data_IF_854969901243
#
_entry.id   IF_854969901243
#
_cell.length_a   1.000
_cell.length_b   1.000
_cell.length_c   1.000
_cell.angle_alpha   90.00
_cell.angle_beta   90.00
_cell.angle_gamma   90.00
#
_symmetry.space_group_name_H-M   'P 1'
#
loop_
_entity.id
_entity.type
_entity.pdbx_description
1 polymer ?
#
# COMPACT_ATOMS: atom_id res chain seq x y z
N UNK A 1 -4.77 -13.68 -20.26
CA UNK A 1 -5.53 -12.24 -20.28
C UNK A 1 -6.88 -12.69 -19.09
N UNK A 2 -6.99 -11.59 -17.70
CA UNK A 2 -8.41 -11.86 -17.45
C UNK A 2 -8.87 -10.75 -18.20
N UNK A 3 -10.07 -10.60 -18.73
CA UNK A 3 -11.33 -10.06 -19.33
C UNK A 3 -11.39 -8.82 -17.95
N UNK A 4 -11.56 -9.09 -16.91
CA UNK A 4 -11.78 -7.73 -15.71
C UNK A 4 -10.81 -7.84 -15.35
N UNK A 5 -10.34 -6.47 -15.09
CA UNK A 5 -8.95 -5.92 -14.31
C UNK A 5 -9.21 -5.15 -13.35
N UNK A 6 -8.98 -5.55 -12.42
CA UNK A 6 -10.07 -4.91 -11.23
C UNK A 6 -9.15 -4.11 -9.99
N UNK A 7 -8.80 -2.77 -9.94
CA UNK A 7 -8.42 -2.33 -8.18
C UNK A 7 -9.22 -2.18 -7.27
N UNK A 8 -9.32 -2.43 -6.22
CA UNK A 8 -10.07 -2.46 -5.10
C UNK A 8 -9.55 -1.77 -4.11
N UNK A 9 -10.14 -0.14 -3.62
CA UNK A 9 -9.18 0.75 -2.66
C UNK A 9 -10.37 0.81 -1.19
N UNK A 10 -10.11 0.44 -0.44
CA UNK A 10 -10.60 1.01 0.63
C UNK A 10 -10.79 1.99 1.35
N UNK A 11 -11.85 3.27 1.22
CA UNK A 11 -12.24 4.16 1.62
C UNK A 11 -12.38 4.44 3.20
N UNK A 12 -12.98 3.20 3.82
CA UNK A 12 -13.76 3.26 5.42
C UNK A 12 -13.07 4.10 6.22
N UNK A 13 -11.83 4.26 6.28
CA UNK A 13 -11.16 5.13 7.18
C UNK A 13 -9.89 5.79 6.78
N UNK A 14 -9.91 6.05 5.03
CA UNK A 14 -9.07 6.81 4.82
C UNK A 14 -9.69 7.27 3.59
N UNK A 15 -9.89 8.36 2.99
CA UNK A 15 -10.58 9.00 2.00
C UNK A 15 -9.56 9.70 0.98
N UNK A 16 -9.26 9.23 0.04
CA UNK A 16 -7.79 10.37 -0.81
C UNK A 16 -8.50 11.63 -1.21
N UNK A 17 -7.86 12.53 -1.38
CA UNK A 17 -8.39 13.53 -2.07
C UNK A 17 -8.39 13.54 -3.84
N UNK A 18 -9.39 13.70 -4.66
CA UNK A 18 -9.62 14.24 -5.67
C UNK A 18 -8.08 13.77 -6.68
N UNK A 19 -7.85 14.64 -6.33
CA UNK A 19 -6.19 14.90 -7.05
C UNK A 19 -5.06 13.98 -6.88
N UNK A 20 -5.27 12.56 -6.04
CA UNK A 20 -4.54 11.19 -4.97
C UNK A 20 -5.70 10.59 -5.98
N UNK A 21 -6.68 10.48 -5.96
CA UNK A 21 -7.80 9.29 -6.75
C UNK A 21 -7.48 9.51 -8.34
N UNK A 22 -7.10 10.55 -8.88
CA UNK A 22 -7.52 10.93 -10.34
C UNK A 22 -5.76 10.46 -10.69
N UNK A 23 -4.58 10.57 -9.90
CA UNK A 23 -3.22 9.92 -10.20
C UNK A 23 -3.45 8.47 -9.92
N UNK A 24 -4.21 7.98 -8.80
CA UNK A 24 -4.44 6.81 -8.96
C UNK A 24 -4.82 6.07 -10.33
N UNK A 25 -5.89 6.64 -10.55
CA UNK A 25 -6.57 5.89 -12.04
C UNK A 25 -5.89 6.39 -13.17
N UNK A 26 -5.06 7.23 -13.20
CA UNK A 26 -3.91 7.19 -14.49
C UNK A 26 -2.84 6.01 -14.06
N UNK A 27 -2.45 5.73 -13.27
CA UNK A 27 -1.83 4.36 -12.82
C UNK A 27 -2.23 3.41 -12.97
N UNK A 28 -3.34 2.97 -12.48
CA UNK A 28 -4.43 1.89 -13.00
C UNK A 28 -4.34 1.88 -14.45
N UNK A 29 -4.60 2.80 -15.13
CA UNK A 29 -4.85 2.83 -16.67
C UNK A 29 -3.42 2.26 -17.66
N UNK A 30 -2.11 2.94 -17.19
CA UNK A 30 -1.13 2.36 -17.60
C UNK A 30 -1.20 1.26 -17.05
N UNK A 31 -1.50 0.47 -16.52
CA UNK A 31 -0.82 -1.03 -16.04
C UNK A 31 -2.20 -1.92 -16.32
N UNK A 32 -3.19 -1.29 -17.37
CA UNK A 32 -4.17 -2.28 -17.94
C UNK A 32 -5.28 -2.49 -17.43
N UNK A 33 -5.56 -1.82 -16.14
CA UNK A 33 -6.96 -2.08 -15.54
C UNK A 33 -7.98 -1.57 -16.08
N UNK A 34 -8.70 -2.15 -16.03
CA UNK A 34 -10.26 -1.85 -16.76
C UNK A 34 -11.63 -1.59 -15.68
N UNK A 35 -11.38 -1.76 -14.60
CA UNK A 35 -12.34 -1.53 -13.21
C UNK A 35 -11.56 -0.57 -11.67
N UNK A 36 -11.91 0.35 -11.63
CA UNK A 36 -11.42 0.78 -10.15
C UNK A 36 -12.81 0.78 -9.32
N UNK A 37 -12.25 0.21 -8.30
CA UNK A 37 -13.59 -0.13 -7.07
C UNK A 37 -13.35 0.30 -5.82
N UNK A 38 -14.07 1.64 -6.08
CA UNK A 38 -13.64 2.47 -4.45
C UNK A 38 -14.68 1.51 -3.28
N UNK A 39 -14.23 0.70 -2.27
CA UNK A 39 -14.63 0.32 -1.40
C UNK A 39 -15.40 1.36 0.20
N UNK A 40 -16.31 0.69 0.06
CA UNK A 40 -16.85 0.96 2.00
C UNK A 40 -17.41 0.17 2.78
N UNK A 41 -16.86 -0.01 3.57
CA UNK A 41 -17.62 -0.60 4.39
C UNK A 41 -19.64 -0.47 4.84
N UNK A 42 -19.75 0.93 4.60
CA UNK A 42 -21.26 1.28 4.90
C UNK A 42 -21.10 2.91 3.90
N UNK A 43 -22.15 2.98 3.64
CA UNK A 43 -22.21 4.41 2.25
C UNK A 43 -21.89 5.64 3.15
N UNK A 44 -20.59 6.02 2.73
CA UNK A 44 -20.04 7.42 2.50
C UNK A 44 -20.79 8.32 2.20
N UNK A 45 -20.80 9.35 3.38
CA UNK A 45 -21.30 11.00 2.66
C UNK A 45 -21.35 11.70 1.80
N UNK A 46 -22.28 11.70 1.16
CA UNK A 46 -22.84 12.44 -0.18
C UNK A 46 -21.25 13.40 -0.61
N UNK A 47 -20.83 14.18 0.26
CA UNK A 47 -19.54 15.08 -0.02
C UNK A 47 -18.21 14.97 0.25
N UNK A 48 -18.10 13.22 0.49
CA UNK A 48 -17.25 12.55 1.17
C UNK A 48 -15.85 12.54 -0.13
N UNK A 49 -16.61 12.44 -1.16
CA UNK A 49 -16.03 12.32 -2.36
C UNK A 49 -16.84 12.66 -3.84
N UNK A 50 -16.74 13.53 -4.73
CA UNK A 50 -17.33 13.55 -5.81
C UNK A 50 -17.12 12.46 -7.00
N UNK A 51 -18.10 11.46 -6.54
CA UNK A 51 -18.03 10.11 -7.59
C UNK A 51 -18.38 10.29 -8.96
N UNK A 52 -19.03 11.73 -9.26
CA UNK A 52 -19.02 12.19 -10.56
C UNK A 52 -18.17 12.61 -11.25
N UNK A 53 -17.31 13.22 -10.52
CA UNK A 53 -16.59 13.83 -11.24
C UNK A 53 -15.37 12.55 -11.74
N UNK A 54 -15.31 11.71 -10.42
CA UNK A 54 -14.26 10.84 -10.58
C UNK A 54 -14.87 9.66 -11.62
N UNK A 55 -16.02 9.31 -11.95
CA UNK A 55 -16.48 8.54 -12.76
C UNK A 55 -16.35 8.89 -14.30
N UNK A 56 -16.50 10.37 -14.27
CA UNK A 56 -16.22 10.45 -15.82
C UNK A 56 -14.84 11.23 -16.14
N UNK A 57 -13.90 10.92 -14.99
CA UNK A 57 -12.11 10.63 -15.14
C UNK A 57 -12.19 9.35 -15.39
N UNK A 58 -12.48 8.56 -14.96
CA UNK A 58 -12.20 7.04 -15.18
C UNK A 58 -12.78 6.30 -16.66
N UNK A 59 -13.78 6.96 -16.75
CA UNK A 59 -13.96 6.99 -18.07
C UNK A 59 -13.36 6.94 -19.27
N UNK A 60 -13.02 8.75 -19.05
CA UNK A 60 -12.05 8.88 -19.80
C UNK A 60 -10.70 8.38 -20.08
N UNK A 61 -10.38 7.33 -18.76
CA UNK A 61 -9.19 6.70 -18.80
C UNK A 61 -9.23 5.31 -19.12
N UNK A 62 -10.84 4.92 -19.54
CA UNK A 62 -10.76 3.57 -19.87
C UNK A 62 -11.10 2.31 -19.10
N UNK A 63 -11.54 3.36 -17.73
CA UNK A 63 -12.36 2.40 -16.51
C UNK A 63 -13.66 2.75 -16.42
N UNK A 64 -13.73 1.33 -15.65
CA UNK A 64 -15.38 1.51 -15.20
C UNK A 64 -14.93 1.68 -13.47
N UNK A 65 -15.66 3.11 -13.58
CA UNK A 65 -16.15 3.35 -11.72
C UNK A 65 -16.81 1.81 -11.11
N UNK A 66 -16.57 1.39 -10.13
CA UNK A 66 -17.71 0.58 -9.57
C UNK A 66 -17.59 0.82 -8.04
N UNK A 67 -18.99 1.67 -7.38
CA UNK A 67 -18.84 1.39 -5.85
C UNK A 67 -19.02 0.12 -5.67
N UNK A 68 -18.25 0.10 -4.68
CA UNK A 68 -18.53 -1.57 -4.04
C UNK A 68 -18.84 -1.26 -2.11
N UNK A 69 -20.00 -2.01 -1.82
CA UNK A 69 -19.98 -2.26 -0.43
C UNK A 69 -19.51 -3.05 0.00
N UNK A 70 -19.63 -3.51 1.53
CA UNK A 70 -19.10 -4.85 2.16
C UNK A 70 -20.10 -6.36 1.24
N UNK A 71 -21.09 -6.32 1.32
CA UNK A 71 -22.26 -7.23 0.52
C UNK A 71 -21.70 -7.56 -0.92
N UNK A 72 -21.51 -6.24 -1.45
CA UNK A 72 -20.87 -6.44 -3.04
C UNK A 72 -19.68 -7.30 -3.19
N UNK A 73 -18.60 -6.95 -2.28
CA UNK A 73 -17.58 -7.82 -2.06
C UNK A 73 -17.83 -8.96 -1.52
N UNK A 74 -18.40 -9.19 -0.40
CA UNK A 74 -18.43 -10.83 0.03
C UNK A 74 -19.34 -11.60 -1.41
N UNK A 75 -20.49 -11.08 -2.28
CA UNK A 75 -20.50 -11.96 -3.07
C UNK A 75 -19.54 -11.95 -4.69
N UNK A 76 -18.49 -11.09 -4.54
CA UNK A 76 -17.45 -11.62 -5.43
C UNK A 76 -16.30 -12.50 -4.60
N UNK A 77 -16.65 -12.90 -3.48
CA UNK A 77 -15.83 -14.10 -3.31
C UNK A 77 -16.69 -14.95 -3.38
N UNK A 78 -18.08 -14.97 -3.20
CA UNK A 78 -18.99 -16.49 -3.16
C UNK A 78 -18.82 -16.78 -4.59
N UNK A 79 -19.28 -15.70 -5.44
CA UNK A 79 -19.64 -16.07 -6.84
C UNK A 79 -18.42 -16.58 -7.67
N UNK A 80 -17.06 -16.64 -7.43
CA UNK A 80 -15.45 -16.53 -8.07
C UNK A 80 -15.14 -16.38 -8.78
N UNK A 81 -16.04 -15.13 -9.26
CA UNK A 81 -15.61 -14.31 -10.66
C UNK A 81 -13.79 -13.82 -10.73
N UNK A 82 -13.58 -13.81 -9.67
CA UNK A 82 -12.40 -13.04 -9.68
C UNK A 82 -11.45 -13.93 -8.94
N UNK A 83 -10.23 -13.96 -9.52
CA UNK A 83 -9.24 -14.12 -8.70
C UNK A 83 -8.20 -12.84 -7.95
N UNK A 84 -8.57 -12.88 -6.65
CA UNK A 84 -8.55 -11.75 -5.95
C UNK A 84 -7.36 -12.07 -4.99
N UNK A 85 -6.18 -10.64 -4.96
CA UNK A 85 -5.15 -11.15 -4.38
C UNK A 85 -5.22 -9.75 -3.59
N UNK A 86 -4.73 -9.67 -2.58
CA UNK A 86 -4.23 -8.54 -1.75
C UNK A 86 -2.85 -7.46 -1.94
N UNK A 87 -2.74 -6.48 -1.97
CA UNK A 87 -1.86 -5.87 -2.10
C UNK A 87 -0.59 -6.18 -1.03
N UNK A 88 -0.48 -6.97 0.25
CA UNK A 88 0.16 -7.42 1.57
C UNK A 88 0.86 -6.12 1.29
N UNK A 89 -0.06 -4.76 1.70
CA UNK A 89 0.75 -3.66 2.66
C UNK A 89 -0.03 -3.02 4.22
N UNK A 90 -1.24 -4.08 4.38
CA UNK A 90 -1.74 -4.11 5.21
C UNK A 90 -0.83 -4.58 6.23
N UNK A 91 -1.22 -3.99 7.85
CA UNK A 91 -0.41 -4.73 8.76
C UNK A 91 1.26 -4.58 8.80
N UNK A 92 1.76 -3.99 7.69
CA UNK A 92 3.04 -3.41 7.38
C UNK A 92 3.06 -1.55 7.36
N UNK A 93 4.65 -1.10 7.87
CA UNK A 93 5.11 -0.16 7.39
C UNK A 93 5.80 0.53 6.57
N UNK A 94 6.26 -0.52 5.31
CA UNK A 94 6.74 -0.40 4.21
C UNK A 94 6.24 -1.58 3.40
N UNK A 95 5.04 -2.04 2.92
CA UNK A 95 5.28 -3.02 2.47
C UNK A 95 5.42 -4.32 2.41
N UNK A 96 5.02 -5.32 2.55
CA UNK A 96 5.65 -6.92 2.16
C UNK A 96 5.66 -7.54 0.70
N UNK A 97 6.72 -7.12 -0.10
CA UNK A 97 7.35 -7.32 -1.24
C UNK A 97 6.79 -8.65 -1.95
N UNK A 98 7.57 -9.26 -1.26
CA UNK A 98 7.89 -10.95 -1.63
C UNK A 98 6.53 -11.85 -0.92
N UNK A 99 5.69 -11.55 0.07
CA UNK A 99 4.28 -11.94 0.29
C UNK A 99 3.50 -11.37 -0.66
N UNK A 100 3.76 -10.45 -1.87
CA UNK A 100 3.23 -9.44 -2.53
C UNK A 100 2.92 -10.92 -3.79
N UNK A 101 4.15 -10.78 -3.95
CA UNK A 101 4.57 -11.07 -5.16
C UNK A 101 4.24 -13.30 -5.16
N UNK A 102 4.39 -13.62 -4.11
CA UNK A 102 4.15 -15.10 -3.98
C UNK A 102 2.52 -15.11 -3.54
N UNK A 103 1.69 -14.12 -3.50
CA UNK A 103 0.54 -13.56 -3.39
C UNK A 103 0.00 -13.48 -4.94
N UNK A 104 0.51 -13.38 -5.86
CA UNK A 104 0.13 -12.64 -6.87
C UNK A 104 0.41 -14.21 -8.28
N UNK A 105 1.54 -14.79 -7.49
CA UNK A 105 1.75 -16.18 -8.67
C UNK A 105 0.63 -16.96 -8.15
N UNK A 106 0.11 -17.47 -7.13
CA UNK A 106 -0.52 -17.93 -6.66
C UNK A 106 -2.11 -17.58 -7.00
N UNK A 107 -2.38 -16.65 -6.75
CA UNK A 107 -3.74 -15.88 -7.82
C UNK A 107 -4.07 -16.23 -8.79
N UNK A 108 -2.82 -15.47 -9.64
CA UNK A 108 -2.81 -16.04 -11.06
C UNK A 108 -3.03 -17.14 -11.78
N UNK A 109 -2.22 -18.43 -10.93
CA UNK A 109 -2.49 -19.79 -10.94
C UNK A 109 -3.83 -20.34 -10.53
N UNK A 110 -4.73 -20.13 -9.39
CA UNK A 110 -5.42 -20.51 -8.92
C UNK A 110 -6.71 -19.88 -9.92
N UNK A 111 -6.95 -18.44 -10.32
CA UNK A 111 -7.81 -18.17 -11.12
C UNK A 111 -7.50 -18.64 -12.34
N UNK A 112 -6.52 -18.90 -13.18
CA UNK A 112 -6.38 -19.56 -14.85
C UNK A 112 -6.97 -20.99 -14.50
N UNK A 113 -7.24 -21.80 -13.36
CA UNK A 113 -7.28 -22.89 -13.06
C UNK A 113 -8.68 -23.09 -13.00
N UNK A 114 -9.15 -22.33 -12.37
CA UNK A 114 -11.43 -21.74 -11.65
C UNK A 114 -11.61 -21.18 -13.11
N UNK A 115 -11.09 -20.91 -14.11
CA UNK A 115 -11.45 -20.26 -15.65
C UNK A 115 -12.34 -18.83 -15.34
N UNK A 116 -11.13 -18.29 -13.60
CA UNK A 116 -11.81 -17.36 -13.55
C UNK A 116 -12.05 -15.76 -14.40
N UNK A 117 -12.69 -15.09 -14.66
CA UNK A 117 -13.46 -13.94 -15.69
C UNK A 117 -12.26 -12.76 -14.92
N UNK A 118 -12.23 -12.48 -13.81
CA UNK A 118 -11.32 -11.39 -13.82
C UNK A 118 -10.03 -11.64 -12.85
N UNK A 119 -9.53 -10.65 -12.39
CA UNK A 119 -8.23 -10.39 -11.82
C UNK A 119 -8.65 -9.37 -10.83
N UNK A 120 -8.38 -9.52 -8.95
CA UNK A 120 -8.77 -8.25 -8.39
C UNK A 120 -7.57 -8.27 -7.42
N UNK A 121 -7.38 -7.14 -7.60
CA UNK A 121 -6.32 -6.62 -6.76
C UNK A 121 -6.84 -5.57 -5.56
N UNK A 122 -6.81 -6.08 -4.11
CA UNK A 122 -7.61 -5.40 -3.21
C UNK A 122 -6.83 -4.73 -2.53
N UNK A 123 -6.80 -3.22 -1.99
CA UNK A 123 -6.03 -2.41 -0.77
C UNK A 123 -7.39 -1.79 0.02
N UNK A 124 -6.56 -3.22 1.14
CA UNK A 124 -8.20 -3.09 2.40
C UNK A 124 -7.06 -1.86 3.10
N UNK A 125 -5.35 -1.66 3.42
CA UNK A 125 -5.18 -0.94 4.34
C UNK A 125 -5.15 -1.65 5.81
N UNK A 126 -4.85 -1.00 6.48
CA UNK A 126 -5.63 -1.16 8.38
C UNK A 126 -6.16 -0.66 9.13
N UNK A 127 -6.55 -0.96 9.98
CA UNK A 127 -7.06 -0.10 10.71
C UNK A 127 -6.23 1.63 10.82
N UNK A 128 -5.09 1.47 11.43
CA UNK A 128 -4.24 2.57 11.78
C UNK A 128 -4.40 3.68 10.57
N UNK A 129 -4.40 2.87 8.99
CA UNK A 129 -4.05 3.84 8.12
C UNK A 129 -2.60 4.76 7.85
N UNK A 130 -1.30 3.74 8.64
CA UNK A 130 -0.81 4.60 8.87
C UNK A 130 0.55 4.38 7.04
N UNK A 131 0.49 3.16 6.54
CA UNK A 131 1.04 3.33 5.46
C UNK A 131 0.87 4.46 4.44
N UNK A 132 1.93 5.07 4.03
CA UNK A 132 1.76 5.80 2.67
C UNK A 132 0.98 5.22 1.30
N UNK A 133 0.62 5.91 0.29
CA UNK A 133 0.02 5.36 -0.80
C UNK A 133 1.06 4.40 -1.50
N UNK A 134 2.32 4.89 -1.54
CA UNK A 134 3.60 4.50 -2.42
C UNK A 134 3.79 2.95 -2.08
N UNK A 135 3.33 2.42 -1.02
CA UNK A 135 3.43 1.15 -0.30
C UNK A 135 2.67 -0.10 -1.49
N UNK A 136 1.45 0.86 -1.48
CA UNK A 136 0.72 -0.32 -2.96
C UNK A 136 1.08 0.02 -3.96
N UNK A 137 2.06 0.97 -5.00
CA UNK A 137 2.55 1.03 -6.18
C UNK A 137 3.17 -0.22 -6.34
N UNK A 138 3.59 -1.10 -5.61
CA UNK A 138 4.69 -2.46 -5.92
C UNK A 138 3.46 -3.26 -6.67
N UNK A 139 2.20 -3.35 -5.87
CA UNK A 139 1.21 -4.51 -6.00
C UNK A 139 0.10 -3.64 -7.16
N UNK A 140 0.18 -2.79 -7.81
CA UNK A 140 -0.53 -2.23 -8.34
C UNK A 140 -0.69 -2.70 -9.90
N UNK A 141 1.35 -1.90 -9.96
CA UNK A 141 2.26 -2.81 -11.02
C UNK A 141 2.36 -4.10 -11.36
N UNK A 142 2.72 -4.93 -10.45
CA UNK A 142 2.59 -6.12 -10.40
C UNK A 142 1.14 -6.74 -10.80
N UNK A 143 -0.03 -6.74 -10.24
CA UNK A 143 -1.13 -6.97 -10.29
C UNK A 143 -1.74 -6.44 -11.99
N UNK A 144 -1.43 -5.65 -12.79
CA UNK A 144 -1.79 -5.23 -13.79
C UNK A 144 -1.12 -6.10 -14.69
N UNK A 145 0.20 -6.35 -14.75
CA UNK A 145 0.92 -7.10 -15.73
C UNK A 145 0.88 -8.76 -15.22
N UNK A 146 0.32 -9.32 -14.17
CA UNK A 146 -0.30 -10.53 -14.26
C UNK A 146 -1.84 -10.51 -15.01
N UNK A 147 -3.18 -9.47 -14.62
CA UNK A 147 -3.78 -9.29 -15.31
C UNK A 147 -4.02 -9.40 -16.76
N UNK A 148 -3.21 -8.79 -17.26
CA UNK A 148 -2.82 -8.67 -18.66
C UNK A 148 -2.00 -9.67 -19.18
N UNK A 149 -1.64 -10.78 -18.44
CA UNK A 149 -0.85 -11.87 -18.85
C UNK A 149 0.64 -11.90 -19.32
N UNK A 150 1.10 -10.80 -18.57
CA UNK A 150 2.52 -10.24 -18.33
C UNK A 150 3.12 -11.25 -17.79
N UNK A 151 3.05 -12.48 -17.51
CA UNK A 151 3.50 -13.31 -16.12
C UNK A 151 5.01 -13.19 -15.89
N UNK A 152 5.72 -12.98 -16.07
CA UNK A 152 7.19 -12.97 -15.39
C UNK A 152 8.01 -11.42 -15.81
N UNK A 153 7.05 -10.78 -14.60
CA UNK A 153 7.83 -9.59 -14.16
C UNK A 153 9.04 -9.88 -12.98
N UNK A 154 10.41 -9.27 -13.30
CA UNK A 154 11.50 -9.68 -12.61
C UNK A 154 11.59 -8.35 -11.66
N UNK A 155 12.13 -8.71 -10.78
CA UNK A 155 12.27 -7.30 -9.69
C UNK A 155 12.95 -6.13 -10.35
N UNK A 156 13.55 -6.28 -11.33
CA UNK A 156 14.42 -5.22 -11.90
C UNK A 156 13.17 -4.47 -12.75
N UNK A 157 12.32 -5.39 -13.61
CA UNK A 157 11.54 -4.82 -14.82
C UNK A 157 10.41 -3.59 -13.48
N UNK A 158 10.28 -4.47 -12.33
CA UNK A 158 9.27 -3.55 -11.39
C UNK A 158 10.27 -2.09 -10.73
N UNK A 159 11.58 -2.23 -10.46
CA UNK A 159 11.77 -1.04 -10.29
C UNK A 159 11.88 -0.16 -10.81
N UNK A 160 11.92 -0.45 -12.64
CA UNK A 160 11.87 0.71 -13.90
C UNK A 160 10.64 1.37 -13.47
N UNK A 161 10.01 -0.11 -13.83
CA UNK A 161 8.30 0.63 -13.56
C UNK A 161 8.34 2.21 -12.32
N UNK A 162 8.39 1.25 -11.24
CA UNK A 162 8.23 2.27 -10.06
C UNK A 162 8.91 3.84 -10.14
N UNK A 163 10.14 3.92 -10.91
CA UNK A 163 10.90 4.86 -11.34
C UNK A 163 9.85 5.94 -12.08
N UNK A 164 9.40 5.10 -13.15
CA UNK A 164 8.63 5.77 -14.16
C UNK A 164 7.48 6.28 -13.45
N UNK A 165 6.32 5.66 -12.92
CA UNK A 165 5.72 6.19 -11.63
C UNK A 165 6.12 7.41 -10.63
N UNK A 166 6.83 7.04 -10.24
CA UNK A 166 7.49 7.92 -9.58
C UNK A 166 7.79 9.59 -9.75
N UNK A 167 8.64 9.45 -11.29
CA UNK A 167 9.08 10.19 -12.02
C UNK A 167 10.80 11.31 -11.18
N UNK A 168 11.43 9.50 -10.36
CA UNK A 168 11.92 9.80 -9.71
C UNK A 168 12.83 8.38 -9.37
N UNK A 169 14.64 8.04 -9.58
CA UNK A 169 15.04 6.86 -9.17
C UNK A 169 14.67 6.31 -8.08
N UNK A 170 13.29 5.86 -7.48
CA UNK A 170 12.83 5.71 -5.96
C UNK A 170 12.28 4.43 -5.90
N UNK A 171 11.93 3.17 -7.57
CA UNK A 171 11.62 2.14 -7.01
C UNK A 171 12.61 1.30 -6.12
N UNK A 172 14.25 1.28 -6.46
CA UNK A 172 14.57 0.14 -5.78
C UNK A 172 14.86 0.68 -4.80
N UNK A 173 14.75 2.02 -4.14
CA UNK A 173 14.76 2.54 -2.37
C UNK A 173 13.43 1.78 -1.78
N UNK A 174 12.11 1.89 -2.71
CA UNK A 174 10.77 1.35 -2.09
C UNK A 174 10.71 -0.21 -2.01
N UNK A 175 11.31 -0.76 -2.83
CA UNK A 175 11.59 -2.18 -3.13
C UNK A 175 12.29 -3.01 -2.06
N UNK A 176 13.44 -1.99 -1.61
CA UNK A 176 14.66 -2.22 -0.54
C UNK A 176 14.18 -2.07 1.04
N UNK A 177 13.17 -1.43 1.20
CA UNK A 177 12.50 -1.15 2.65
C UNK A 177 11.28 -2.29 2.63
N UNK A 178 10.61 -2.61 1.31
CA UNK A 178 9.44 -3.72 1.25
C UNK A 178 9.91 -5.00 1.45
N UNK A 179 11.42 -5.24 2.11
CA UNK A 179 11.89 -6.64 1.86
C UNK A 179 12.43 -6.04 3.45
N UNK A 180 12.32 -5.62 4.13
CA UNK A 180 13.06 -5.19 5.30
C UNK A 180 12.22 -6.23 6.32
N UNK A 181 11.44 -6.24 6.23
CA UNK A 181 9.62 -6.90 6.78
C UNK A 181 10.74 -8.52 6.97
N UNK A 182 11.85 -9.17 6.27
CA UNK A 182 12.60 -10.66 6.29
C UNK A 182 13.48 -10.73 7.41
N UNK A 183 14.01 -9.59 7.65
CA UNK A 183 15.24 -9.77 8.66
C UNK A 183 14.63 -10.27 10.00
N UNK A 184 15.37 -11.00 10.59
CA UNK A 184 15.45 -11.71 11.99
C UNK A 184 14.61 -12.85 11.63
N UNK A 185 14.00 -13.59 10.22
CA UNK A 185 13.65 -14.85 10.18
C UNK A 185 12.14 -14.76 10.55
N UNK A 186 11.49 -13.27 11.09
CA UNK A 186 10.41 -12.84 11.42
C UNK A 186 9.00 -12.54 10.38
N UNK A 187 9.01 -13.81 9.66
CA UNK A 187 7.79 -13.91 9.05
C UNK A 187 6.03 -14.40 9.64
N UNK A 188 5.31 -13.28 9.18
CA UNK A 188 4.07 -13.39 9.87
C UNK A 188 3.31 -13.56 8.57
N UNK A 189 2.20 -14.04 8.85
CA UNK A 189 1.36 -14.50 7.92
C UNK A 189 -0.03 -12.73 7.82
N UNK A 190 0.44 -12.32 6.70
CA UNK A 190 -0.71 -11.36 6.72
C UNK A 190 -0.19 -9.71 7.66
N UNK A 191 1.32 -10.01 8.42
CA UNK A 191 1.74 -8.37 9.27
C UNK A 191 3.08 -8.41 9.21
N UNK A 192 3.38 -7.91 9.37
CA UNK A 192 5.10 -7.10 9.77
C UNK A 192 5.31 -7.23 11.40
N UNK A 193 6.61 -7.52 11.90
CA UNK A 193 6.64 -7.46 13.09
C UNK A 193 7.33 -6.07 13.79
N UNK A 194 7.85 -5.40 12.89
CA UNK A 194 7.63 -3.87 12.91
C UNK A 194 6.30 -2.94 12.69
N UNK A 195 5.52 -3.77 12.61
CA UNK A 195 4.54 -2.70 12.58
C UNK A 195 3.43 -3.50 14.02
N UNK A 196 3.88 -4.38 14.09
CA UNK A 196 3.38 -5.11 15.55
C UNK A 196 4.06 -4.13 17.03
N UNK A 197 5.30 -4.01 16.59
CA UNK A 197 6.28 -2.77 17.89
C UNK A 197 5.75 -1.61 17.80
N UNK A 198 5.04 -1.09 16.60
CA UNK A 198 4.52 0.32 16.74
C UNK A 198 2.95 0.18 17.29
N UNK A 199 2.49 -0.96 16.96
CA UNK A 199 0.92 -1.12 16.91
C UNK A 199 0.29 -1.36 18.36
N UNK A 200 0.73 -2.34 19.12
CA UNK A 200 1.07 -2.87 19.96
C UNK A 200 1.63 -1.52 21.35
N UNK A 201 0.48 -1.79 22.60
CA UNK A 201 0.60 -0.98 23.51
C UNK A 201 2.19 -1.78 24.58
N UNK A 202 2.71 -2.69 24.61
CA UNK A 202 3.86 -3.30 25.19
C UNK A 202 5.06 -2.79 24.33
N UNK A 203 5.29 -2.23 23.28
CA UNK A 203 6.34 -1.67 22.47
C UNK A 203 7.56 -2.55 22.15
N UNK A 204 7.15 -3.48 21.99
CA UNK A 204 7.97 -4.69 21.85
C UNK A 204 7.42 -6.15 21.08
N UNK A 205 7.91 -6.81 19.94
CA UNK A 205 7.67 -7.69 19.35
C UNK A 205 8.46 -8.90 20.71
N UNK A 206 8.15 -10.10 20.60
CA UNK A 206 8.17 -11.47 21.13
C UNK A 206 8.85 -12.03 20.26
N UNK A 207 9.31 -11.71 19.17
CA UNK A 207 9.81 -12.63 18.29
C UNK A 207 11.32 -12.47 18.16
N UNK A 208 11.73 -14.13 18.72
CA UNK A 208 12.75 -14.08 19.24
C UNK A 208 14.34 -14.06 17.80
N UNK A 209 14.22 -13.90 16.95
CA UNK A 209 14.65 -13.47 15.76
C UNK A 209 14.64 -11.99 15.31
N UNK A 210 14.06 -10.91 15.89
CA UNK A 210 14.58 -9.68 16.53
C UNK A 210 15.24 -9.23 17.62
N UNK A 211 16.29 -9.26 17.09
CA UNK A 211 17.54 -9.07 18.43
C UNK A 211 18.09 -7.68 18.06
N UNK A 212 18.77 -7.29 19.08
CA UNK A 212 19.43 -6.01 18.64
C UNK A 212 20.09 -5.62 17.55
N UNK A 213 20.70 -6.53 17.64
CA UNK A 213 21.45 -6.70 16.18
C UNK A 213 20.50 -6.50 14.82
N UNK A 214 19.81 -7.01 15.01
CA UNK A 214 18.88 -7.14 13.67
C UNK A 214 17.95 -5.59 13.69
N UNK A 215 17.67 -5.29 14.21
CA UNK A 215 16.95 -3.80 14.82
C UNK A 215 18.12 -2.76 14.41
N UNK A 216 18.96 -2.77 14.97
CA UNK A 216 20.28 -2.05 14.38
C UNK A 216 20.35 -2.07 12.66
N UNK A 217 20.64 -3.45 12.16
CA UNK A 217 20.75 -3.54 11.04
C UNK A 217 19.48 -3.00 9.81
N UNK A 218 18.38 -3.18 10.50
CA UNK A 218 17.17 -2.57 9.96
C UNK A 218 17.13 -0.80 10.00
N UNK A 219 17.39 -0.31 10.88
CA UNK A 219 17.38 1.29 11.33
C UNK A 219 18.52 1.44 10.62
N UNK A 220 19.67 0.82 10.43
CA UNK A 220 20.80 1.27 9.32
C UNK A 220 19.94 1.24 8.25
N UNK A 221 19.53 0.04 7.44
CA UNK A 221 18.87 0.65 6.11
C UNK A 221 18.21 1.35 5.82
N UNK A 222 16.91 1.27 6.79
CA UNK A 222 16.09 2.17 6.17
C UNK A 222 16.42 4.05 6.86
N UNK A 223 17.28 4.39 7.61
CA UNK A 223 18.29 5.45 7.39
C UNK A 223 19.09 6.00 6.54
N UNK A 224 19.72 4.82 5.55
CA UNK A 224 20.29 4.51 3.93
C UNK A 224 18.87 5.28 3.00
N UNK A 225 18.12 4.77 2.75
CA UNK A 225 16.94 4.94 2.12
C UNK A 225 16.64 6.06 2.36
N UNK A 226 16.10 6.40 3.59
CA UNK A 226 15.52 8.23 3.80
C UNK A 226 16.70 9.13 3.80
N UNK A 227 18.11 8.88 3.60
CA UNK A 227 18.91 9.81 3.12
C UNK A 227 19.23 9.97 1.79
N UNK A 228 18.81 8.87 1.15
CA UNK A 228 18.74 8.93 -0.52
C UNK A 228 18.11 9.49 -1.17
N UNK A 229 16.46 9.40 -0.60
CA UNK A 229 14.93 9.52 -1.00
C UNK A 229 15.24 11.46 -0.41
N UNK A 230 15.40 11.85 0.21
CA UNK A 230 15.37 13.37 1.09
C UNK A 230 16.16 14.02 -0.32
N UNK A 231 16.76 13.67 -1.04
CA UNK A 231 17.39 14.16 -2.35
C UNK A 231 16.19 14.56 -3.30
N UNK A 232 14.65 14.33 -3.39
CA UNK A 232 13.82 14.40 -4.29
C UNK A 232 12.68 14.86 -3.53
N UNK A 233 13.30 14.93 -2.78
CA UNK A 233 11.44 16.13 -1.47
C UNK A 233 11.28 17.17 -2.17
N UNK A 234 11.58 18.50 -3.14
CA UNK A 234 11.57 18.96 -3.49
C UNK A 234 10.94 18.88 -5.13
N UNK A 235 10.95 17.56 -6.20
CA UNK A 235 10.98 17.12 -6.87
C UNK A 235 9.76 15.91 -7.00
N UNK A 236 9.14 15.30 -5.60
CA UNK A 236 8.30 14.04 -5.51
C UNK A 236 7.56 14.24 -4.32
N UNK A 237 6.34 13.89 -4.58
CA UNK A 237 5.79 13.46 -3.04
C UNK A 237 5.83 12.10 -2.89
N UNK A 238 5.98 11.14 -3.69
CA UNK A 238 6.69 9.92 -3.53
C UNK A 238 7.63 9.97 -2.62
N UNK A 239 8.91 10.85 -3.12
CA UNK A 239 10.45 10.87 -2.04
C UNK A 239 9.56 10.72 -0.73
N UNK A 240 8.76 11.87 -0.70
CA UNK A 240 8.01 12.43 1.31
C UNK A 240 7.56 11.36 1.80
N UNK A 241 6.39 10.40 0.94
CA UNK A 241 6.18 9.10 1.40
C UNK A 241 7.07 7.79 2.05
N UNK A 242 8.00 7.96 1.20
CA UNK A 242 9.15 6.97 1.23
C UNK A 242 10.38 7.60 2.08
N UNK A 243 10.53 8.45 2.64
CA UNK A 243 11.35 9.32 3.83
C UNK A 243 10.28 8.71 5.14
N UNK A 244 8.98 8.79 5.11
CA UNK A 244 7.87 8.85 5.96
C UNK A 244 7.78 7.43 6.35
N UNK A 245 8.00 5.94 5.09
CA UNK A 245 7.82 5.07 5.71
C UNK A 245 9.25 4.16 6.16
N UNK A 246 10.33 5.10 5.90
CA UNK A 246 11.84 4.87 6.23
C UNK A 246 11.36 4.88 7.86
N UNK A 247 10.92 6.23 8.12
CA UNK A 247 11.12 7.02 9.68
C UNK A 247 10.12 6.18 10.87
N UNK A 248 8.92 5.44 9.96
CA UNK A 248 8.34 4.33 10.90
C UNK A 248 9.31 3.17 10.84
N UNK A 249 9.87 2.59 10.09
CA UNK A 249 11.03 1.81 10.45
C UNK A 249 11.86 2.10 11.42
N UNK A 250 12.21 2.92 10.96
CA UNK A 250 13.72 3.13 11.47
C UNK A 250 12.82 3.50 13.92
N UNK A 251 11.58 4.37 13.43
CA UNK A 251 11.11 4.46 14.90
C UNK A 251 10.63 3.12 15.53
N UNK A 252 10.14 1.89 14.75
CA UNK A 252 9.90 0.49 15.60
C UNK A 252 11.37 -0.16 15.81
N UNK A 253 12.52 0.36 14.93
CA UNK A 253 13.69 -0.58 15.61
C UNK A 253 13.94 0.06 17.03
N UNK A 254 14.02 1.48 17.31
CA UNK A 254 13.96 1.58 17.96
C UNK A 254 13.15 1.93 19.62
N UNK A 255 12.21 0.85 19.24
CA UNK A 255 11.18 0.59 20.79
C UNK A 255 10.53 2.05 21.11
N UNK A 256 10.04 2.77 19.96
CA UNK A 256 9.05 3.93 20.40
C UNK A 256 10.26 5.02 21.20
N UNK A 257 11.03 5.08 20.95
CA UNK A 257 12.14 6.39 20.69
C UNK A 257 10.88 7.62 21.18
N UNK A 258 10.50 8.66 21.81
CA UNK A 258 9.85 9.71 22.21
C UNK A 258 10.47 10.21 21.51
N UNK A 259 11.26 11.44 20.84
CA UNK A 259 11.58 12.23 20.18
C UNK A 259 11.09 12.08 18.46
N UNK A 260 11.67 10.24 18.12
CA UNK A 260 11.10 9.59 16.88
C UNK A 260 9.80 9.72 16.32
N UNK A 261 9.00 9.21 17.71
CA UNK A 261 7.45 9.25 17.56
C UNK A 261 7.09 10.10 17.63
N UNK A 262 7.11 11.64 18.07
CA UNK A 262 6.75 12.72 17.72
C UNK A 262 7.22 13.06 16.19
N UNK A 263 8.25 12.78 15.60
CA UNK A 263 8.54 13.22 13.91
C UNK A 263 8.07 12.64 13.24
N UNK A 264 7.85 11.34 13.76
CA UNK A 264 7.10 10.22 12.73
C UNK A 264 4.85 11.34 12.83
N UNK A 265 4.80 11.29 13.76
CA UNK A 265 3.27 11.93 14.00
C UNK A 265 2.99 12.89 13.49
N UNK A 266 4.44 13.63 13.07
CA UNK A 266 4.15 15.10 12.65
C UNK A 266 4.23 14.94 11.39
N UNK A 267 5.68 13.80 10.59
CA UNK A 267 5.04 13.78 9.55
C UNK A 267 3.71 13.19 8.84
N UNK A 268 3.46 12.00 9.45
CA UNK A 268 2.01 11.09 9.02
C UNK A 268 0.87 12.65 8.99
N UNK A 269 0.98 13.39 9.99
CA UNK A 269 -0.15 14.47 9.15
C UNK A 269 0.17 15.12 8.59
N UNK A 270 1.33 15.54 7.73
CA UNK A 270 2.18 15.96 6.60
C UNK A 270 1.75 15.39 5.58
N UNK A 271 1.84 14.19 5.65
CA UNK A 271 1.02 13.30 4.40
C UNK A 271 -0.11 12.82 4.16
N UNK A 272 -0.92 13.12 5.17
CA UNK A 272 -2.51 12.80 4.96
C UNK A 272 -2.94 13.85 4.80
N UNK A 273 -2.62 14.95 4.97
CA UNK A 273 -2.94 16.88 4.25
C UNK A 273 -2.90 16.62 2.39
N UNK A 274 -1.46 16.07 2.53
CA UNK A 274 -1.37 15.98 0.81
C UNK A 274 -2.14 14.93 0.20
N UNK A 275 -2.21 13.76 0.89
CA UNK A 275 -3.11 12.72 -0.01
C UNK A 275 -4.48 12.50 0.46
N UNK A 276 -4.95 12.84 1.51
CA UNK A 276 -6.20 12.33 2.24
C UNK A 276 -7.32 13.52 2.24
N UNK A 277 -8.71 13.19 2.90
CA UNK A 277 -9.39 14.11 3.35
C UNK A 277 -9.05 14.29 4.15
N UNK A 278 -9.34 15.70 5.07
CA UNK A 278 -9.09 15.56 6.59
C UNK A 278 -9.85 14.77 7.62
N UNK A 279 -11.03 13.82 7.57
CA UNK A 279 -11.41 13.20 8.09
C UNK A 279 -10.72 11.42 8.33
N UNK A 280 -10.57 11.07 9.47
CA UNK A 280 -9.55 10.08 9.58
C UNK A 280 -8.59 10.49 10.10
N UNK A 281 -7.82 11.45 10.18
CA UNK A 281 -6.63 12.18 10.43
C UNK A 281 -6.23 11.81 11.81
N UNK A 282 -7.28 12.43 12.78
CA UNK A 282 -7.30 12.25 14.02
C UNK A 282 -7.23 11.08 14.78
N UNK A 283 -8.31 10.12 14.14
CA UNK A 283 -8.01 9.03 14.38
C UNK A 283 -6.97 8.12 14.33
N UNK A 284 -6.63 7.98 13.08
CA UNK A 284 -5.20 7.46 12.50
C UNK A 284 -4.12 7.92 13.87
N UNK A 285 -3.94 9.21 13.48
CA UNK A 285 -2.93 9.48 14.51
C UNK A 285 -3.04 9.57 16.17
N UNK A 286 -4.61 8.54 16.64
CA UNK A 286 -4.20 8.50 17.69
C UNK A 286 -4.12 7.12 18.41
N UNK A 287 -4.01 6.37 17.23
CA UNK A 287 -3.29 4.86 16.78
C UNK A 287 -2.13 4.96 17.20
N UNK A 288 -1.08 5.64 16.87
CA UNK A 288 0.06 5.76 17.01
C UNK A 288 0.40 6.13 18.62
N UNK A 289 1.23 5.35 18.84
CA UNK A 289 1.35 5.06 20.18
C UNK A 289 1.74 6.88 21.51
N UNK A 290 1.79 6.81 21.90
CA UNK A 290 1.49 8.16 22.97
C UNK A 290 2.36 7.77 24.38
N UNK A 291 3.01 9.19 24.63
CA UNK A 291 4.02 9.01 26.15
C UNK A 291 3.34 9.10 27.10
#
# INVERSE_FOLDING_TARGET
MFARRAYLLNLTNRIPTMRTMQELVDILACYGYNEFRPFAEKALPEDALDFGKLGAYCEMQGLELIKTLRADYEELFIRAEYAIVSTEAECSLAGRVEDMREAMVRAEALGRSRKAKGFLVTDFGDDCCWQPLCVSLPSIIMGGNFATGGAKSSMMDLEKELDRVMDAPLGGLLLRLGTLYLRGGAKREHASEYFNILSHDVGYSRHPGLTQFVLDDVSGVARGVRIAAERWLDRSDWAKEIVYAANLLDCACHRRNEAMLRAVRDEHGHIWRARFQPDGRIESLSKLPRF
#
